data_IF_229344558618
#
_entry.id   IF_229344558618
#
_cell.length_a   1.000
_cell.length_b   1.000
_cell.length_c   1.000
_cell.angle_alpha   90.00
_cell.angle_beta   90.00
_cell.angle_gamma   90.00
#
_symmetry.space_group_name_H-M   'P 1'
#
loop_
_entity.id
_entity.type
_entity.pdbx_description
1 polymer ?
#
# COMPACT_ATOMS: atom_id res chain seq x y z
N UNK A 1 -3.40 5.52 -7.30
CA UNK A 1 -2.25 4.44 -8.14
C UNK A 1 -3.75 3.30 -8.03
N UNK A 2 -4.31 3.02 -9.59
CA UNK A 2 -5.75 1.70 -9.73
C UNK A 2 -4.81 0.61 -10.05
N UNK A 3 -5.52 -0.64 -9.97
CA UNK A 3 -4.50 -1.75 -10.48
C UNK A 3 -5.59 -1.53 -11.93
N UNK A 4 -5.22 -2.33 -12.83
CA UNK A 4 -5.54 -2.47 -14.15
C UNK A 4 -6.99 -3.46 -14.26
N UNK A 5 -8.11 -3.53 -14.80
CA UNK A 5 -9.33 -4.55 -14.45
C UNK A 5 -9.19 -5.59 -15.64
N UNK A 6 -9.23 -6.95 -15.17
CA UNK A 6 -8.62 -8.13 -15.77
C UNK A 6 -7.64 -8.47 -15.97
N UNK A 7 -6.32 -7.81 -15.43
CA UNK A 7 -4.82 -7.76 -14.99
C UNK A 7 -5.33 -9.13 -13.74
N UNK A 8 -4.20 -9.82 -13.49
CA UNK A 8 -3.71 -10.91 -12.52
C UNK A 8 -4.09 -10.76 -11.19
N UNK A 9 -3.38 -9.35 -10.54
CA UNK A 9 -3.56 -8.78 -9.49
C UNK A 9 -5.28 -8.28 -8.77
N UNK A 10 -5.81 -8.44 -10.23
CA UNK A 10 -6.85 -7.55 -9.87
C UNK A 10 -7.46 -9.00 -9.19
N UNK A 11 -7.54 -9.56 -9.64
CA UNK A 11 -8.47 -11.27 -8.60
C UNK A 11 -7.88 -11.60 -7.57
N UNK A 12 -7.23 -10.91 -7.22
CA UNK A 12 -6.62 -11.22 -5.83
C UNK A 12 -7.06 -10.65 -4.60
N UNK A 13 -7.31 -10.39 -3.30
CA UNK A 13 -7.80 -10.14 -2.59
C UNK A 13 -6.98 -10.38 -1.33
N UNK A 14 -7.19 -9.38 -0.14
CA UNK A 14 -6.54 -9.23 1.02
C UNK A 14 -7.52 -10.14 2.11
N UNK A 15 -7.20 -10.41 2.90
CA UNK A 15 -8.08 -10.45 4.34
C UNK A 15 -8.56 -9.29 4.72
N UNK A 16 -10.07 -8.83 5.29
CA UNK A 16 -10.16 -7.59 6.03
C UNK A 16 -9.77 -7.18 7.30
N UNK A 17 -9.71 -8.61 7.95
CA UNK A 17 -8.82 -8.36 9.29
C UNK A 17 -7.69 -7.79 9.78
N UNK A 18 -6.30 -8.93 8.61
CA UNK A 18 -5.32 -9.18 8.77
C UNK A 18 -4.18 -7.94 7.92
N UNK A 19 -5.40 -7.64 6.57
CA UNK A 19 -4.82 -6.99 5.39
C UNK A 19 -3.87 -7.84 4.95
N UNK A 20 -3.38 -9.36 4.64
CA UNK A 20 -3.01 -10.48 4.17
C UNK A 20 -3.36 -10.97 2.97
N UNK A 21 -2.84 -11.46 2.44
CA UNK A 21 -3.01 -12.96 1.06
C UNK A 21 -3.48 -13.99 1.92
N UNK A 22 -4.32 -14.81 1.58
CA UNK A 22 -4.85 -16.16 2.16
C UNK A 22 -3.46 -17.30 1.42
N UNK A 23 -3.07 -18.18 2.19
CA UNK A 23 -2.46 -19.07 1.64
C UNK A 23 -2.31 -19.51 0.58
N UNK A 24 -3.88 -19.53 -0.04
CA UNK A 24 -4.46 -20.18 -1.68
C UNK A 24 -3.91 -18.74 -2.89
N UNK A 25 -3.68 -17.53 -2.01
CA UNK A 25 -3.68 -16.15 -3.03
C UNK A 25 -2.25 -16.38 -2.77
N UNK A 26 -1.66 -16.18 -1.91
CA UNK A 26 -0.03 -16.48 -1.49
C UNK A 26 0.59 -17.97 -2.65
N UNK A 27 -0.23 -18.88 -2.61
CA UNK A 27 0.48 -19.94 -3.41
C UNK A 27 0.42 -19.36 -5.16
N UNK A 28 -0.97 -18.83 -5.54
CA UNK A 28 -1.35 -18.60 -6.84
C UNK A 28 -0.33 -17.02 -6.92
N UNK A 29 0.15 -16.45 -6.29
CA UNK A 29 1.05 -15.18 -6.37
C UNK A 29 2.70 -15.99 -6.56
N UNK A 30 3.16 -16.64 -5.74
CA UNK A 30 4.28 -17.43 -6.15
C UNK A 30 4.36 -18.10 -7.45
N UNK A 31 3.58 -18.99 -7.93
CA UNK A 31 3.39 -19.34 -9.55
C UNK A 31 3.12 -18.80 -10.14
N UNK A 32 2.71 -17.28 -10.17
CA UNK A 32 3.20 -16.09 -10.66
C UNK A 32 3.89 -15.46 -10.57
N UNK A 33 4.91 -15.58 -9.67
CA UNK A 33 6.20 -14.68 -10.14
C UNK A 33 7.18 -15.90 -10.52
N UNK A 34 7.18 -17.29 -10.44
CA UNK A 34 7.59 -17.94 -11.23
C UNK A 34 7.73 -17.52 -12.57
N UNK A 35 6.60 -17.39 -13.02
CA UNK A 35 6.17 -17.40 -14.80
C UNK A 35 6.87 -16.24 -15.12
N UNK A 36 6.95 -14.99 -13.86
CA UNK A 36 7.49 -13.93 -14.42
C UNK A 36 9.11 -13.66 -14.52
N UNK A 37 9.48 -15.00 -13.42
CA UNK A 37 11.21 -15.29 -13.25
C UNK A 37 11.51 -15.88 -14.40
N UNK A 38 11.56 -15.91 -15.80
CA UNK A 38 12.07 -16.21 -17.26
C UNK A 38 13.86 -17.10 -16.81
N UNK A 39 14.56 -16.14 -16.44
CA UNK A 39 15.94 -16.53 -15.78
C UNK A 39 15.80 -17.77 -14.94
N UNK A 40 14.75 -18.29 -14.07
CA UNK A 40 14.98 -18.69 -13.01
C UNK A 40 16.04 -18.56 -11.98
N UNK A 41 15.88 -17.51 -11.69
CA UNK A 41 16.84 -17.10 -10.34
C UNK A 41 16.41 -16.75 -8.79
N UNK A 42 14.85 -17.19 -8.91
CA UNK A 42 13.56 -17.08 -8.28
C UNK A 42 13.79 -14.93 -7.58
N UNK A 43 14.35 -14.33 -8.40
CA UNK A 43 14.23 -13.14 -8.73
C UNK A 43 13.59 -12.15 -9.52
N UNK A 44 13.34 -11.13 -9.97
CA UNK A 44 12.88 -10.35 -10.95
C UNK A 44 14.35 -9.03 -11.39
N UNK A 45 14.66 -9.12 -12.78
CA UNK A 45 15.59 -7.86 -12.99
C UNK A 45 14.32 -6.45 -13.04
N UNK A 46 15.33 -5.72 -13.03
CA UNK A 46 14.36 -4.40 -13.46
C UNK A 46 13.65 -4.13 -14.68
N UNK A 47 13.83 -4.86 -15.55
CA UNK A 47 12.80 -5.22 -16.93
C UNK A 47 12.27 -6.03 -17.19
N UNK A 48 12.25 -7.03 -15.99
CA UNK A 48 10.96 -7.70 -15.92
C UNK A 48 9.85 -7.47 -14.94
N UNK A 49 10.38 -6.53 -13.94
CA UNK A 49 9.84 -5.68 -13.29
C UNK A 49 8.71 -4.56 -13.97
N UNK A 50 9.33 -3.79 -14.22
CA UNK A 50 9.06 -2.66 -15.02
C UNK A 50 7.97 -2.94 -15.89
N UNK A 51 8.04 -4.52 -16.46
CA UNK A 51 7.22 -4.61 -17.36
C UNK A 51 5.77 -5.29 -16.98
N UNK A 52 6.03 -6.01 -15.65
CA UNK A 52 4.98 -6.32 -14.90
C UNK A 52 4.19 -5.02 -14.60
N UNK A 53 4.86 -4.33 -13.40
CA UNK A 53 4.02 -3.58 -12.72
C UNK A 53 3.17 -2.31 -14.23
N UNK A 54 3.66 -2.09 -15.28
CA UNK A 54 3.12 -1.70 -16.34
C UNK A 54 2.26 -2.11 -16.95
N UNK A 55 2.09 -3.63 -16.84
CA UNK A 55 0.66 -4.38 -17.11
C UNK A 55 -0.09 -4.45 -16.08
N UNK A 56 0.16 -4.47 -15.03
CA UNK A 56 -0.92 -4.83 -13.92
C UNK A 56 -1.60 -3.62 -13.07
N UNK A 57 -0.65 -2.30 -13.31
CA UNK A 57 -1.12 -0.79 -12.87
C UNK A 57 -1.41 0.34 -13.89
N UNK A 58 -1.58 1.24 -13.23
CA UNK A 58 -1.69 2.52 -14.37
C UNK A 58 -0.41 4.05 -13.47
N UNK A 59 0.16 2.80 -13.41
CA UNK A 59 1.88 3.95 -12.70
C UNK A 59 2.58 4.19 -13.99
N UNK A 60 2.96 5.34 -14.17
CA UNK A 60 4.02 5.52 -15.01
C UNK A 60 5.18 4.94 -14.81
N UNK A 61 5.92 5.52 -15.91
CA UNK A 61 7.34 5.13 -15.88
C UNK A 61 8.44 5.61 -14.77
N UNK A 62 8.44 7.22 -14.49
CA UNK A 62 9.15 7.28 -13.28
C UNK A 62 8.75 6.61 -11.69
N UNK A 63 7.33 6.16 -11.67
CA UNK A 63 6.99 5.80 -10.51
C UNK A 63 7.20 4.35 -10.33
N UNK A 64 7.35 3.64 -11.65
CA UNK A 64 7.62 1.92 -11.49
C UNK A 64 9.21 1.98 -11.17
N UNK A 65 10.04 2.97 -11.45
CA UNK A 65 11.61 3.23 -11.42
C UNK A 65 11.76 3.08 -10.01
N UNK A 66 11.01 4.34 -9.48
CA UNK A 66 10.88 5.21 -7.79
C UNK A 66 10.57 3.42 -7.01
N UNK A 67 10.10 2.80 -7.31
CA UNK A 67 9.47 1.63 -6.67
C UNK A 67 10.04 0.39 -6.80
N UNK A 68 10.97 0.33 -7.87
CA UNK A 68 12.12 -0.30 -8.21
C UNK A 68 13.16 -0.10 -6.93
N UNK A 69 13.51 1.21 -6.94
CA UNK A 69 14.82 1.79 -5.79
C UNK A 69 14.11 1.76 -4.86
N UNK A 70 13.00 1.73 -4.36
CA UNK A 70 12.38 1.11 -2.82
C UNK A 70 12.80 -0.15 -2.17
N UNK A 71 12.36 -1.01 -3.56
CA UNK A 71 12.38 -2.47 -2.76
C UNK A 71 13.74 -3.16 -2.88
N UNK A 72 14.74 -2.97 -3.95
CA UNK A 72 16.00 -3.07 -4.15
C UNK A 72 17.30 -2.14 -3.15
N UNK A 73 16.47 -2.10 -1.95
CA UNK A 73 17.39 -1.50 -1.30
C UNK A 73 18.76 -1.98 -0.80
N UNK A 74 19.11 -2.87 -1.06
CA UNK A 74 20.92 -3.43 -1.06
C UNK A 74 21.49 -3.42 -2.22
N UNK A 75 20.62 -2.80 -3.42
CA UNK A 75 21.26 -2.29 -4.69
C UNK A 75 22.05 -3.25 -5.42
N UNK A 76 21.43 -4.87 -5.40
CA UNK A 76 21.73 -6.01 -6.17
C UNK A 76 21.03 -5.89 -6.99
N UNK A 77 20.19 -4.85 -7.83
CA UNK A 77 19.33 -4.94 -9.14
C UNK A 77 18.75 -5.72 -9.22
N UNK A 78 17.89 -6.75 -8.42
CA UNK A 78 16.90 -7.87 -8.13
C UNK A 78 15.96 -7.65 -6.70
N UNK A 79 14.64 -8.28 -7.55
CA UNK A 79 13.60 -8.12 -6.43
C UNK A 79 13.54 -9.83 -5.81
N UNK A 80 13.54 -10.03 -5.20
CA UNK A 80 12.92 -11.62 -4.83
C UNK A 80 11.25 -11.56 -4.44
N UNK A 81 10.80 -12.79 -4.21
CA UNK A 81 9.59 -12.80 -3.92
C UNK A 81 9.03 -11.88 -2.52
N UNK A 82 10.10 -11.80 -1.79
CA UNK A 82 9.33 -11.11 -0.13
C UNK A 82 9.41 -9.54 -0.66
N UNK A 83 10.21 -8.87 -1.37
CA UNK A 83 10.21 -7.65 -1.82
C UNK A 83 9.29 -7.52 -2.60
N UNK A 84 8.91 -8.07 -3.77
CA UNK A 84 7.57 -8.67 -4.52
C UNK A 84 6.24 -8.36 -3.22
N UNK A 85 6.50 -9.03 -2.84
CA UNK A 85 4.90 -9.66 -2.16
C UNK A 85 4.66 -8.06 -1.12
N UNK A 86 5.78 -7.59 -0.33
CA UNK A 86 5.55 -5.94 0.05
C UNK A 86 5.07 -5.35 -0.84
N UNK A 87 5.46 -4.99 -1.85
CA UNK A 87 4.63 -4.43 -3.01
C UNK A 87 3.26 -4.76 -3.38
N UNK A 88 3.50 -6.07 -3.92
CA UNK A 88 1.64 -6.43 -4.02
C UNK A 88 0.73 -5.76 -3.63
N UNK A 89 0.91 -6.36 -1.64
CA UNK A 89 -0.39 -6.01 -0.83
C UNK A 89 -0.61 -4.47 -0.96
N UNK A 90 0.12 -3.68 -1.07
CA UNK A 90 -0.48 -2.02 -0.73
C UNK A 90 -1.29 -2.08 -2.18
N UNK A 91 -1.07 -2.85 -3.44
CA UNK A 91 -1.63 -1.96 -5.05
C UNK A 91 -2.97 -2.95 -4.35
N UNK A 92 -3.47 -4.08 -3.92
CA UNK A 92 -4.29 -5.00 -3.46
C UNK A 92 -5.47 -3.74 -2.93
N UNK A 93 -4.46 -3.69 -1.57
CA UNK A 93 -5.29 -2.77 -0.68
C UNK A 93 -5.84 -1.71 -0.84
N UNK A 94 -5.26 -0.36 -1.86
CA UNK A 94 -5.28 0.51 -2.21
C UNK A 94 -6.80 0.31 -3.12
N UNK A 95 -7.06 -0.77 -4.31
CA UNK A 95 -8.15 -1.24 -4.99
C UNK A 95 -9.16 -2.03 -3.87
N UNK A 96 -9.19 -1.79 -3.06
CA UNK A 96 -9.93 -2.52 -2.48
C UNK A 96 -10.56 -1.40 -1.30
N UNK A 97 -9.83 -0.29 -1.18
CA UNK A 97 -10.18 0.95 -0.10
C UNK A 97 -9.72 0.37 1.00
N UNK A 98 -8.58 -0.53 1.50
CA UNK A 98 -8.06 -0.75 2.61
C UNK A 98 -6.69 0.20 2.58
N UNK A 99 -6.21 0.87 2.43
CA UNK A 99 -5.46 1.69 2.25
C UNK A 99 -4.81 1.99 3.99
N UNK A 100 -5.74 2.54 4.63
CA UNK A 100 -5.60 2.91 5.59
C UNK A 100 -5.10 1.95 6.75
N UNK A 101 -6.25 0.92 6.63
CA UNK A 101 -6.03 -0.55 7.49
C UNK A 101 -4.44 -1.27 7.36
N UNK A 102 -4.51 -1.56 6.09
CA UNK A 102 -3.18 -1.90 5.48
C UNK A 102 -2.43 -1.11 6.20
N UNK A 103 -1.99 0.20 6.33
CA UNK A 103 -0.98 0.64 6.69
C UNK A 103 -0.97 0.65 7.86
N UNK A 104 -1.95 0.55 8.73
CA UNK A 104 -2.05 0.69 10.43
C UNK A 104 -2.12 -0.68 10.87
N UNK A 105 -2.57 -2.06 10.44
CA UNK A 105 -1.79 -3.28 10.40
C UNK A 105 0.12 -3.85 9.92
N UNK A 106 0.50 -3.26 8.89
CA UNK A 106 1.63 -3.24 8.67
C UNK A 106 2.68 -1.85 9.04
N UNK A 107 2.18 -1.10 9.84
CA UNK A 107 2.76 -0.22 10.01
C UNK A 107 4.57 -0.28 9.96
N UNK A 108 4.57 -1.27 10.73
CA UNK A 108 6.48 -1.65 11.29
C UNK A 108 7.48 -2.21 9.63
N UNK A 109 6.88 -2.79 8.87
CA UNK A 109 7.46 -2.99 7.58
C UNK A 109 7.07 -1.70 6.64
N UNK A 110 6.16 -1.21 5.99
CA UNK A 110 5.95 0.23 5.95
C UNK A 110 7.20 1.30 6.29
N UNK A 111 7.68 1.62 7.87
CA UNK A 111 8.05 2.36 8.54
C UNK A 111 9.78 1.67 8.03
N UNK A 112 9.89 0.35 8.53
CA UNK A 112 10.86 -0.23 7.60
C UNK A 112 11.78 0.03 6.53
N UNK A 113 10.45 -0.12 5.49
CA UNK A 113 10.41 0.09 4.05
C UNK A 113 10.84 1.45 3.21
N UNK A 114 10.11 2.99 4.57
CA UNK A 114 10.43 4.26 4.26
C UNK A 114 12.06 4.87 4.85
N UNK A 115 12.16 4.30 5.87
CA UNK A 115 13.44 4.31 6.60
C UNK A 115 15.22 4.05 5.41
N UNK A 116 14.75 4.35 4.40
CA UNK A 116 15.56 4.06 3.20
C UNK A 116 17.16 4.32 3.88
N UNK A 117 17.64 5.58 4.49
CA UNK A 117 19.33 5.15 5.48
C UNK A 117 19.10 4.34 6.97
N UNK A 118 18.38 3.95 7.01
CA UNK A 118 18.23 3.14 8.43
C UNK A 118 18.38 4.27 9.76
N UNK A 119 17.92 5.49 9.73
CA UNK A 119 18.47 6.52 10.64
C UNK A 119 17.16 6.06 11.58
N UNK A 120 15.96 5.59 11.97
CA UNK A 120 15.00 5.17 12.14
C UNK A 120 13.89 6.32 12.30
N UNK A 121 14.09 6.80 11.13
CA UNK A 121 12.89 8.06 11.51
C UNK A 121 13.17 8.58 9.50
N UNK A 122 11.81 8.73 8.95
CA UNK A 122 11.01 9.27 7.73
C UNK A 122 11.02 10.50 7.89
N UNK A 123 12.18 11.05 6.81
CA UNK A 123 12.35 12.29 7.08
C UNK A 123 10.99 12.58 5.40
N UNK A 124 10.46 13.86 5.62
CA UNK A 124 9.42 14.62 4.57
C UNK A 124 9.88 14.18 3.20
N UNK A 125 10.67 14.60 2.44
CA UNK A 125 11.18 14.63 1.08
C UNK A 125 10.76 12.85 0.35
N UNK A 126 11.46 12.11 1.67
CA UNK A 126 11.58 10.68 0.76
C UNK A 126 9.76 10.19 1.37
N UNK A 127 8.53 10.65 2.12
CA UNK A 127 7.61 10.17 2.50
C UNK A 127 6.60 11.05 1.00
N UNK A 128 6.94 12.02 0.81
CA UNK A 128 6.54 13.01 -0.06
C UNK A 128 6.78 12.07 -1.42
N UNK A 129 7.98 11.43 -2.12
CA UNK A 129 8.24 10.77 -2.86
C UNK A 129 7.44 9.40 -3.53
N UNK A 130 7.11 8.81 -1.87
CA UNK A 130 6.82 7.69 -1.71
C UNK A 130 5.04 7.72 -1.73
N UNK A 131 4.55 8.46 -1.32
CA UNK A 131 3.60 8.68 -0.85
C UNK A 131 2.06 8.00 -1.88
N UNK A 132 2.45 7.85 -2.89
CA UNK A 132 1.71 7.54 -4.01
C UNK A 132 1.19 5.82 -3.81
N UNK A 133 2.18 5.21 -3.45
CA UNK A 133 1.98 3.41 -3.04
C UNK A 133 1.01 3.53 -2.35
N UNK A 134 1.27 4.75 -1.04
CA UNK A 134 -0.10 4.45 -0.30
C UNK A 134 -1.69 5.30 -0.15
N UNK A 135 -1.36 6.10 -1.32
CA UNK A 135 -2.74 6.82 -2.11
C UNK A 135 -3.20 8.33 -0.82
N UNK A 136 -1.39 8.31 -0.33
CA UNK A 136 -1.40 9.55 0.74
C UNK A 136 -1.64 10.86 -0.24
N UNK A 137 -2.64 11.79 0.51
CA UNK A 137 -2.11 13.30 -0.59
C UNK A 137 -1.61 14.36 -0.15
N UNK A 138 -1.23 14.92 -0.77
CA UNK A 138 0.27 15.90 -0.74
C UNK A 138 -0.28 17.12 0.68
N UNK A 139 -1.94 17.23 0.47
CA UNK A 139 -2.04 17.94 1.77
C UNK A 139 -2.07 17.02 3.05
N UNK A 140 -2.45 15.69 2.94
CA UNK A 140 -2.76 15.02 4.41
C UNK A 140 -1.30 14.80 4.79
N UNK A 141 -0.14 14.74 4.04
CA UNK A 141 1.21 14.46 3.99
C UNK A 141 1.82 15.53 5.13
N UNK A 142 1.38 16.91 4.44
CA UNK A 142 1.30 18.41 5.16
C UNK A 142 1.13 17.94 6.49
N UNK A 143 -0.29 17.69 7.06
CA UNK A 143 -1.41 17.66 8.06
C UNK A 143 -0.60 16.70 9.03
N UNK A 144 0.35 15.61 8.55
CA UNK A 144 0.71 14.50 9.09
C UNK A 144 1.68 14.70 9.88
N UNK A 145 2.86 15.61 8.95
CA UNK A 145 4.05 16.20 9.36
C UNK A 145 4.06 17.01 10.42
N UNK A 146 3.05 18.27 10.22
CA UNK A 146 2.81 19.21 11.68
C UNK A 146 1.94 18.57 12.55
N UNK A 147 1.28 17.92 12.51
CA UNK A 147 0.43 17.39 13.91
C UNK A 147 1.27 16.13 14.36
N UNK A 148 1.67 15.33 13.73
CA UNK A 148 2.68 14.09 14.40
C UNK A 148 3.95 14.10 14.93
N UNK A 149 5.06 15.47 13.82
CA UNK A 149 6.17 15.37 14.11
C UNK A 149 6.07 16.12 15.50
N UNK A 150 6.51 15.64 16.50
CA UNK A 150 6.49 15.87 17.99
C UNK A 150 7.66 16.26 18.59
N UNK A 151 8.77 15.70 17.72
CA UNK A 151 10.44 15.98 17.97
C UNK A 151 10.51 17.64 17.79
N UNK A 152 9.98 17.77 16.57
CA UNK A 152 10.14 18.74 15.60
C UNK A 152 11.03 19.19 15.16
N UNK A 153 11.61 17.81 14.59
CA UNK A 153 13.20 17.90 13.45
C UNK A 153 12.75 17.24 12.16
N UNK A 154 11.82 17.65 11.66
CA UNK A 154 10.71 17.25 10.39
C UNK A 154 11.40 16.20 9.83
N UNK A 155 11.40 15.19 10.61
CA UNK A 155 11.15 13.80 10.62
C UNK A 155 10.31 12.61 11.27
N UNK A 156 10.13 11.43 10.89
CA UNK A 156 9.17 10.75 11.32
C UNK A 156 9.91 9.73 12.50
N UNK A 157 9.84 9.52 13.81
CA UNK A 157 10.54 8.01 14.81
C UNK A 157 8.93 7.51 14.18
N UNK A 158 9.14 5.79 14.96
CA UNK A 158 8.45 5.36 14.38
C UNK A 158 6.95 5.16 15.32
N UNK A 159 7.18 5.90 16.68
CA UNK A 159 5.92 6.15 17.68
C UNK A 159 5.18 7.35 16.44
N UNK A 160 5.56 8.30 16.18
CA UNK A 160 5.14 9.29 15.14
C UNK A 160 4.49 8.69 14.19
N UNK A 161 5.07 7.89 13.57
CA UNK A 161 4.17 7.34 11.96
C UNK A 161 3.29 6.41 12.87
N UNK A 162 3.73 5.57 13.93
CA UNK A 162 2.33 4.61 14.42
C UNK A 162 1.57 5.77 14.93
N UNK A 163 1.44 6.58 15.61
CA UNK A 163 0.57 7.43 16.16
C UNK A 163 -0.79 7.69 14.87
N UNK A 164 0.20 8.22 13.51
CA UNK A 164 -0.58 8.21 12.57
C UNK A 164 -1.29 7.59 11.96
N UNK A 165 -1.00 6.41 11.64
CA UNK A 165 -1.68 5.24 11.36
C UNK A 165 -3.16 4.88 12.11
N UNK A 166 -2.81 4.95 13.63
CA UNK A 166 -3.63 4.87 14.38
C UNK A 166 -4.83 6.10 14.28
N UNK A 167 -4.42 7.24 13.99
CA UNK A 167 -5.35 7.99 13.58
C UNK A 167 -6.27 7.76 12.49
N UNK A 168 -5.27 7.73 11.83
CA UNK A 168 -5.76 7.40 10.17
C UNK A 168 -7.21 6.38 10.33
N UNK A 169 -6.94 5.21 11.00
CA UNK A 169 -7.59 4.06 11.40
C UNK A 169 -8.86 4.30 11.46
N UNK A 170 -8.62 5.25 13.09
CA UNK A 170 -9.74 5.78 13.70
C UNK A 170 -10.88 6.56 12.83
N UNK A 171 -10.47 7.52 11.95
CA UNK A 171 -10.78 8.35 11.06
C UNK A 171 -11.90 7.46 9.57
N UNK A 172 -11.08 6.49 9.20
CA UNK A 172 -11.75 5.41 8.26
C UNK A 172 -12.71 4.74 9.26
N UNK A 173 -12.38 4.47 10.51
CA UNK A 173 -13.70 3.58 11.20
C UNK A 173 -14.43 4.35 11.39
N UNK A 174 -14.83 5.33 12.03
CA UNK A 174 -15.88 6.52 11.52
C UNK A 174 -16.21 6.77 10.25
N UNK A 175 -15.83 6.90 9.31
CA UNK A 175 -16.40 7.24 8.08
C UNK A 175 -17.10 5.88 7.17
N UNK A 176 -16.48 4.73 7.67
CA UNK A 176 -17.25 3.20 7.23
C UNK A 176 -18.46 3.25 8.33
N UNK A 177 -18.47 3.68 9.54
CA UNK A 177 -19.29 3.36 10.16
C UNK A 177 -20.85 4.77 9.63
N UNK A 178 -20.54 5.83 9.71
CA UNK A 178 -21.35 6.95 8.85
C UNK A 178 -22.01 6.36 7.52
N UNK A 179 -21.09 5.66 6.42
CA UNK A 179 -22.15 4.88 5.45
C UNK A 179 -22.80 4.54 5.88
N UNK A 180 -22.65 3.23 6.39
CA UNK A 180 -23.26 1.97 7.15
C UNK A 180 -24.71 2.50 7.63
N UNK A 181 -24.45 3.59 8.57
CA UNK A 181 -25.66 4.26 8.83
C UNK A 181 -26.76 5.01 7.85
N UNK A 182 -26.14 5.85 6.80
CA UNK A 182 -26.90 6.63 5.69
C UNK A 182 -27.52 5.70 4.41
N UNK A 183 -26.56 4.35 4.60
CA UNK A 183 -27.43 3.08 3.48
C UNK A 183 -28.62 2.83 4.06
N UNK A 184 -28.27 2.45 5.67
CA UNK A 184 -29.65 1.68 6.44
C UNK A 184 -31.11 2.81 6.47
N UNK A 185 -30.83 4.35 6.10
CA UNK A 185 -31.37 5.36 6.51
C UNK A 185 -31.92 5.16 4.94
N UNK A 186 -31.18 5.29 3.84
CA UNK A 186 -32.11 5.07 2.35
C UNK A 186 -32.68 4.11 2.37
N UNK A 187 -32.04 2.60 2.80
CA UNK A 187 -33.48 1.69 2.49
C UNK A 187 -34.31 1.63 3.54
N UNK A 188 -34.35 1.92 4.49
CA UNK A 188 -35.61 1.93 5.17
C UNK A 188 -36.53 3.21 4.39
N UNK A 189 -36.07 4.31 3.98
CA UNK A 189 -36.57 5.55 2.67
C UNK A 189 -37.56 4.84 1.90
N UNK A 190 -36.62 3.97 1.32
CA UNK A 190 -36.78 3.30 0.13
C UNK A 190 -38.14 2.06 0.36
N UNK A 191 -38.18 1.14 1.41
CA UNK A 191 -39.15 0.42 1.74
C UNK A 191 -40.39 1.10 2.16
N UNK A 192 -40.35 2.11 2.97
CA UNK A 192 -41.59 2.73 3.14
C UNK A 192 -42.34 3.46 1.96
N UNK A 193 -41.43 4.07 0.95
CA UNK A 193 -42.23 4.36 -0.31
C UNK A 193 -42.51 3.46 -1.26
N UNK A 194 -42.69 2.44 -1.02
CA UNK A 194 -43.23 1.52 -1.95
C UNK A 194 -44.37 0.40 -0.94
N UNK A 195 -44.77 1.07 0.02
CA UNK A 195 -45.99 0.37 1.46
C UNK A 195 -47.18 1.85 0.55
#
# INVERSE_FOLDING_TARGET
MKLKTGSFLWYLYLDKVYCLLSVRNVKVLVEYFHLLDVHGRNTLNDVLFFHFLRHVTDMRSKQIKLVFDLLDWNAVGEIGFDQFYILVCPHIAAGSHLEELFMYRHSRPIFDLLDMDGEQRIGEATFQTYRFLFNIHKQELTELFHDFDVTGDQRLNYKEFKLYTIFSMDKFQKRQKAERERQNVSATKLHIKWL
#
